data_IF_859170668547
#
_entry.id   IF_859170668547
#
_cell.length_a   1.000
_cell.length_b   1.000
_cell.length_c   1.000
_cell.angle_alpha   90.00
_cell.angle_beta   90.00
_cell.angle_gamma   90.00
#
_symmetry.space_group_name_H-M   'P 1'
#
loop_
_entity.id
_entity.type
_entity.pdbx_description
1 polymer ?
#
# COMPACT_ATOMS: atom_id res chain seq x y z
N UNK A 1 -2.96 -13.22 -0.16
CA UNK A 1 -1.42 -12.44 0.23
C UNK A 1 -1.36 -11.27 1.14
N UNK A 2 -1.20 -10.22 -0.18
CA UNK A 2 -1.75 -8.66 0.17
C UNK A 2 -2.63 -8.34 0.78
N UNK A 3 -3.79 -8.39 -0.46
CA UNK A 3 -5.34 -8.31 -0.01
C UNK A 3 -6.09 -9.66 1.22
N UNK A 4 -4.96 -10.42 1.81
CA UNK A 4 -5.68 -11.19 2.79
C UNK A 4 -4.74 -10.63 3.87
N UNK A 5 -3.50 -9.94 4.13
CA UNK A 5 -2.82 -8.90 5.14
C UNK A 5 -3.84 -7.94 5.79
N UNK A 6 -4.05 -7.21 4.04
CA UNK A 6 -4.72 -5.99 4.64
C UNK A 6 -6.34 -6.12 4.14
N UNK A 7 -6.72 -7.22 3.56
CA UNK A 7 -8.03 -6.77 3.51
C UNK A 7 -8.95 -5.98 2.42
N UNK A 8 -9.69 -6.06 1.17
CA UNK A 8 -10.19 -5.00 0.81
C UNK A 8 -10.51 -3.35 1.22
N UNK A 9 -10.97 -3.46 2.25
CA UNK A 9 -11.45 -2.24 3.04
C UNK A 9 -10.26 -1.45 3.07
N UNK A 10 -9.05 -1.67 3.63
CA UNK A 10 -8.20 -1.19 4.36
C UNK A 10 -7.06 -0.96 2.98
N UNK A 11 -6.97 -1.63 1.49
CA UNK A 11 -6.78 -1.47 0.29
C UNK A 11 -7.50 0.14 0.07
N UNK A 12 -8.71 -0.04 -0.28
CA UNK A 12 -9.31 1.17 -0.58
C UNK A 12 -9.10 2.42 0.40
N UNK A 13 -9.26 2.14 1.64
CA UNK A 13 -8.68 3.20 2.65
C UNK A 13 -7.40 3.59 1.93
N UNK A 14 -6.51 2.94 1.70
CA UNK A 14 -5.01 3.38 1.47
C UNK A 14 -5.14 3.95 0.25
N UNK A 15 -5.98 3.86 -1.18
CA UNK A 15 -6.03 4.30 -2.56
C UNK A 15 -6.98 5.65 -1.92
N UNK A 16 -7.80 5.59 -1.12
CA UNK A 16 -8.62 7.20 -0.95
C UNK A 16 -7.49 7.96 -0.28
N UNK A 17 -6.65 7.72 0.81
CA UNK A 17 -5.78 8.40 1.99
C UNK A 17 -4.15 9.03 0.81
N UNK A 18 -4.37 8.66 -0.48
CA UNK A 18 -3.41 8.49 -1.41
C UNK A 18 -4.09 9.69 -2.57
N UNK A 19 -5.46 9.55 -2.35
CA UNK A 19 -6.19 10.68 -3.45
C UNK A 19 -6.71 11.53 -2.71
N UNK A 20 -6.79 11.47 -1.46
CA UNK A 20 -6.44 13.08 -0.80
C UNK A 20 -5.86 13.68 -0.60
N UNK A 21 -4.61 13.71 -0.65
CA UNK A 21 -3.25 14.37 -0.66
C UNK A 21 -3.09 15.28 -2.02
N UNK A 22 -2.93 16.97 -1.41
CA UNK A 22 -2.79 17.62 -2.69
C UNK A 22 -1.64 17.96 -3.17
N UNK A 23 -0.38 17.38 -2.33
CA UNK A 23 0.93 17.34 -2.57
C UNK A 23 1.25 15.95 -2.70
N UNK A 24 1.86 15.81 -4.38
CA UNK A 24 2.57 14.22 -4.40
C UNK A 24 3.68 13.82 -3.23
N UNK A 25 4.33 14.91 -2.64
CA UNK A 25 5.77 14.18 -2.05
C UNK A 25 5.25 13.79 -1.01
N UNK A 26 5.46 12.58 -0.41
CA UNK A 26 5.38 12.33 1.27
C UNK A 26 3.66 11.70 1.20
N UNK A 27 2.89 11.66 0.60
CA UNK A 27 1.86 11.79 0.44
C UNK A 27 1.55 9.66 0.82
N UNK A 28 2.33 9.19 0.05
CA UNK A 28 2.01 7.95 -0.20
C UNK A 28 2.99 7.09 1.00
N UNK A 29 4.08 7.87 1.60
CA UNK A 29 4.39 7.31 2.77
C UNK A 29 4.19 7.70 4.00
N UNK A 30 3.04 8.47 4.03
CA UNK A 30 2.04 8.90 5.07
C UNK A 30 1.06 7.90 5.20
N UNK A 31 0.43 7.58 4.15
CA UNK A 31 -0.66 6.84 3.81
C UNK A 31 -0.76 5.20 4.10
N UNK A 32 0.77 4.87 3.52
CA UNK A 32 1.58 3.60 3.99
C UNK A 32 1.88 3.56 5.43
N UNK A 33 1.77 4.72 6.36
CA UNK A 33 2.38 4.55 7.37
C UNK A 33 1.10 4.51 8.52
N UNK A 34 -0.18 5.67 7.97
CA UNK A 34 -1.23 5.57 8.97
C UNK A 34 -2.05 4.20 8.66
N UNK A 35 -2.42 4.20 7.20
CA UNK A 35 -3.49 2.79 6.73
C UNK A 35 -3.09 2.08 7.10
N UNK A 36 -1.60 1.37 5.76
CA UNK A 36 -0.91 0.02 6.34
C UNK A 36 -0.06 -0.53 7.33
N UNK A 37 0.50 0.42 8.16
CA UNK A 37 1.17 0.15 9.33
C UNK A 37 2.39 -0.14 8.75
N UNK A 38 3.08 -0.12 7.33
CA UNK A 38 4.04 -0.26 6.63
C UNK A 38 4.75 0.65 6.18
N UNK A 39 6.01 0.38 5.97
CA UNK A 39 7.21 1.05 5.19
C UNK A 39 7.29 0.94 4.07
N UNK A 40 7.13 2.29 2.68
CA UNK A 40 7.58 2.41 1.06
C UNK A 40 8.61 1.13 1.11
N UNK A 41 9.37 0.57 1.44
CA UNK A 41 10.81 -0.29 1.56
C UNK A 41 9.72 -1.50 1.51
N UNK A 42 9.34 -1.73 2.94
CA UNK A 42 8.47 -3.10 2.66
C UNK A 42 7.01 -3.14 2.06
N UNK A 43 6.46 -2.04 1.65
CA UNK A 43 5.25 -2.43 0.88
C UNK A 43 5.83 -3.03 -0.52
N UNK A 44 6.82 -2.35 -1.20
CA UNK A 44 7.35 -2.30 -2.00
C UNK A 44 7.88 -3.83 -2.48
N UNK A 45 8.69 -4.71 -1.14
CA UNK A 45 9.16 -5.79 -1.26
C UNK A 45 8.09 -7.12 -1.68
N UNK A 46 6.71 -6.47 -0.58
CA UNK A 46 5.74 -7.77 0.02
C UNK A 46 4.79 -7.76 -2.02
N UNK A 47 4.64 -5.96 -2.21
CA UNK A 47 4.24 -6.53 -3.54
C UNK A 47 5.07 -6.68 -4.57
N UNK A 48 6.31 -6.71 -4.69
CA UNK A 48 7.15 -7.71 -6.16
C UNK A 48 6.96 -8.97 -5.42
N UNK A 49 6.82 -9.73 -4.08
CA UNK A 49 6.34 -10.63 -4.17
C UNK A 49 5.50 -11.48 -5.11
N UNK A 50 4.31 -11.10 -4.41
CA UNK A 50 3.26 -10.86 -5.12
C UNK A 50 2.92 -10.87 -6.29
N UNK A 51 3.14 -9.88 -7.08
CA UNK A 51 3.52 -9.94 -8.38
C UNK A 51 4.36 -11.23 -9.42
N UNK A 52 5.54 -11.26 -8.68
CA UNK A 52 5.79 -12.57 -8.92
C UNK A 52 5.35 -13.90 -8.76
N UNK A 53 4.33 -13.96 -7.76
CA UNK A 53 3.71 -15.42 -7.61
C UNK A 53 2.29 -15.65 -8.63
N UNK A 54 1.48 -14.21 -8.90
CA UNK A 54 0.50 -14.33 -9.62
C UNK A 54 0.92 -13.98 -11.19
N UNK A 55 2.34 -13.69 -11.54
CA UNK A 55 3.10 -13.40 -13.11
C UNK A 55 3.91 -14.68 -13.59
N UNK A 56 4.63 -14.99 -12.13
CA UNK A 56 5.29 -16.62 -13.01
C UNK A 56 6.81 -15.54 -13.29
#
# INVERSE_FOLDING_TARGET
>A
MIAEEWGEEKLRAFYEAVGRHRQRAGAVEGALRDVLGTTGEDFTGRWRAYVREELG
#
